data_IF_241084281309
#
_entry.id   IF_241084281309
#
_cell.length_a   1.000
_cell.length_b   1.000
_cell.length_c   1.000
_cell.angle_alpha   90.00
_cell.angle_beta   90.00
_cell.angle_gamma   90.00
#
_symmetry.space_group_name_H-M   'P 1'
#
loop_
_entity.id
_entity.type
_entity.pdbx_description
1 polymer ?
#
# COMPACT_ATOMS: atom_id res chain seq x y z
N UNK A 1 13.36 -15.83 15.89
CA UNK A 1 12.73 -16.64 16.72
C UNK A 1 12.68 -17.66 17.05
N UNK A 2 13.18 -18.65 16.99
CA UNK A 2 13.90 -19.38 17.57
C UNK A 2 14.84 -19.22 18.51
N UNK A 3 16.06 -18.93 18.35
CA UNK A 3 16.73 -18.13 19.45
C UNK A 3 16.14 -17.87 20.56
N UNK A 4 14.89 -16.55 20.32
CA UNK A 4 14.82 -15.93 21.39
C UNK A 4 13.84 -17.14 22.21
N UNK A 5 13.65 -18.06 21.96
CA UNK A 5 12.79 -19.19 22.50
C UNK A 5 13.86 -20.49 22.93
N UNK A 6 15.06 -20.06 22.60
CA UNK A 6 16.11 -21.13 23.21
C UNK A 6 15.93 -22.87 22.65
N UNK A 7 15.50 -22.40 21.29
CA UNK A 7 14.44 -23.42 20.69
C UNK A 7 16.04 -23.87 18.81
N UNK A 8 15.89 -24.64 18.62
CA UNK A 8 15.91 -24.98 16.90
C UNK A 8 14.63 -24.35 16.07
N UNK A 9 15.06 -23.86 14.88
CA UNK A 9 14.26 -23.29 13.79
C UNK A 9 13.11 -24.26 14.17
N UNK A 10 13.57 -26.04 13.37
CA UNK A 10 12.25 -26.97 13.67
C UNK A 10 11.40 -27.42 14.73
N UNK A 11 11.96 -26.30 16.31
CA UNK A 11 11.18 -27.12 16.74
C UNK A 11 10.18 -25.60 17.13
N UNK A 12 10.67 -24.83 16.90
CA UNK A 12 10.12 -23.59 16.88
C UNK A 12 8.62 -23.54 15.92
N UNK A 13 8.87 -23.77 14.71
CA UNK A 13 8.18 -24.00 13.90
C UNK A 13 6.77 -24.85 14.21
N UNK A 14 7.18 -26.03 15.31
CA UNK A 14 6.28 -26.80 15.70
C UNK A 14 5.37 -26.49 16.66
N UNK A 15 5.42 -25.03 17.54
CA UNK A 15 5.09 -24.23 18.37
C UNK A 15 4.06 -23.05 17.67
N UNK A 16 5.28 -22.20 17.19
CA UNK A 16 4.40 -21.12 16.70
C UNK A 16 4.91 -20.45 15.15
N UNK A 17 3.62 -19.94 14.47
CA UNK A 17 4.04 -18.87 13.13
C UNK A 17 4.44 -18.08 12.95
N UNK A 18 5.10 -16.53 12.69
CA UNK A 18 5.40 -15.33 12.53
C UNK A 18 4.07 -15.12 11.33
N UNK A 19 3.63 -14.43 11.49
CA UNK A 19 2.36 -13.81 10.57
C UNK A 19 2.29 -12.08 10.41
N UNK A 20 2.58 -11.64 9.79
CA UNK A 20 2.52 -9.98 9.17
C UNK A 20 1.69 -9.20 8.84
N UNK A 21 1.47 -8.31 8.34
CA UNK A 21 1.11 -7.37 7.37
C UNK A 21 1.91 -6.15 7.95
N UNK A 22 2.23 -5.91 6.23
CA UNK A 22 3.49 -4.41 6.15
C UNK A 22 2.43 -3.91 5.12
N UNK A 23 3.61 -1.87 4.98
CA UNK A 23 3.27 -1.17 4.28
C UNK A 23 4.32 -0.48 4.42
N UNK A 24 4.09 -0.16 3.09
CA UNK A 24 5.79 0.85 2.31
C UNK A 24 5.26 1.77 2.42
N UNK A 25 5.82 2.87 3.37
CA UNK A 25 5.42 4.19 3.20
C UNK A 25 6.79 5.03 2.35
N UNK A 26 6.56 5.63 0.78
CA UNK A 26 7.28 6.55 0.78
C UNK A 26 7.84 8.37 1.21
N UNK A 27 8.50 8.24 2.54
CA UNK A 27 8.38 9.82 2.78
C UNK A 27 8.83 10.59 1.89
N UNK A 28 8.77 11.88 2.33
CA UNK A 28 9.18 13.00 1.82
C UNK A 28 10.13 13.05 1.05
N UNK A 29 11.43 12.43 2.13
CA UNK A 29 12.99 12.57 1.08
C UNK A 29 13.21 11.05 0.57
N UNK A 30 12.33 10.85 -0.47
CA UNK A 30 12.70 9.63 -0.87
C UNK A 30 12.72 8.49 -0.43
N UNK A 31 12.73 8.13 0.80
CA UNK A 31 13.25 6.68 1.26
C UNK A 31 11.87 6.00 1.43
N UNK A 32 12.15 4.92 1.61
CA UNK A 32 10.95 4.03 1.86
C UNK A 32 10.97 3.38 3.16
N UNK A 33 9.32 3.60 4.24
CA UNK A 33 9.72 3.60 5.50
C UNK A 33 8.93 2.03 5.66
N UNK A 34 9.06 1.27 6.22
CA UNK A 34 8.19 -0.13 6.93
C UNK A 34 7.62 0.13 7.84
N UNK A 35 6.47 -0.19 7.75
CA UNK A 35 5.02 -0.02 8.79
C UNK A 35 4.84 -1.71 8.90
N UNK A 36 5.23 -2.21 9.91
CA UNK A 36 4.40 -3.67 10.08
C UNK A 36 3.52 -3.74 11.59
N UNK A 37 2.80 -4.36 11.53
CA UNK A 37 2.12 -5.59 12.21
C UNK A 37 2.71 -7.10 12.50
N UNK A 38 3.43 -7.60 12.77
CA UNK A 38 4.11 -8.36 13.23
C UNK A 38 3.08 -9.38 14.40
N UNK A 39 2.43 -10.61 14.52
CA UNK A 39 1.77 -11.52 15.57
C UNK A 39 2.86 -12.57 15.48
N UNK A 40 2.46 -13.19 16.54
CA UNK A 40 2.76 -14.95 16.58
C UNK A 40 1.22 -15.80 16.99
N UNK A 41 1.34 -16.56 15.82
CA UNK A 41 0.14 -17.57 15.94
C UNK A 41 0.41 -18.69 16.58
N UNK A 42 -0.38 -19.15 17.46
CA UNK A 42 -0.16 -20.65 17.18
C UNK A 42 -0.57 -21.75 16.42
N UNK A 43 0.38 -23.24 16.71
CA UNK A 43 -0.37 -24.42 15.63
C UNK A 43 -1.41 -25.16 15.89
N UNK A 44 -2.45 -24.68 15.62
CA UNK A 44 -3.80 -25.36 15.36
C UNK A 44 -4.36 -25.41 13.91
N UNK A 45 -4.88 -26.59 13.29
CA UNK A 45 -4.88 -26.94 12.20
C UNK A 45 -6.93 -26.50 11.71
N UNK A 46 -7.65 -26.33 13.07
CA UNK A 46 -8.61 -26.30 13.00
C UNK A 46 -9.36 -24.66 13.41
N UNK A 47 -8.05 -24.10 13.99
CA UNK A 47 -8.63 -22.67 15.02
C UNK A 47 -7.61 -21.83 13.78
N UNK A 48 -8.57 -20.90 13.37
CA UNK A 48 -8.23 -19.28 11.92
C UNK A 48 -6.69 -19.05 12.55
N UNK A 49 -7.28 -18.36 14.10
CA UNK A 49 -5.72 -17.45 14.53
C UNK A 49 -5.62 -18.42 15.91
N UNK A 50 -4.95 -19.25 15.78
CA UNK A 50 -4.57 -19.77 17.29
C UNK A 50 -4.22 -18.72 18.07
N UNK A 51 -4.02 -18.67 19.70
CA UNK A 51 -3.30 -18.46 20.46
C UNK A 51 -1.92 -18.60 20.41
N UNK A 52 -0.47 -18.24 20.95
CA UNK A 52 0.67 -19.14 21.11
C UNK A 52 0.67 -19.55 22.26
N UNK A 53 1.34 -20.56 22.63
CA UNK A 53 1.66 -21.18 23.68
C UNK A 53 1.76 -20.03 24.76
N UNK A 54 1.67 -20.15 26.26
CA UNK A 54 1.43 -18.98 27.23
C UNK A 54 3.28 -18.78 27.32
N UNK A 55 4.01 -19.87 26.99
CA UNK A 55 5.92 -19.61 27.78
C UNK A 55 5.79 -18.58 26.22
N UNK A 56 5.35 -18.22 25.32
CA UNK A 56 5.81 -17.53 23.84
C UNK A 56 4.77 -15.84 23.98
N UNK A 57 6.01 -14.81 24.39
CA UNK A 57 5.39 -13.73 25.01
C UNK A 57 5.68 -13.05 23.98
N UNK A 58 5.61 -11.58 23.92
CA UNK A 58 5.71 -10.83 22.83
C UNK A 58 6.91 -10.00 23.30
N UNK A 59 7.45 -10.27 24.18
CA UNK A 59 9.31 -10.12 24.79
C UNK A 59 9.68 -10.97 23.39
N UNK A 60 9.81 -12.39 23.49
CA UNK A 60 10.31 -12.96 22.49
C UNK A 60 10.68 -12.64 20.70
N UNK A 61 9.25 -12.04 20.77
CA UNK A 61 8.65 -11.13 19.14
C UNK A 61 9.43 -10.21 18.84
N UNK A 62 9.36 -9.39 19.62
CA UNK A 62 10.56 -7.82 20.10
C UNK A 62 12.04 -8.36 19.84
N UNK A 63 12.13 -8.96 20.21
CA UNK A 63 13.88 -9.53 20.39
C UNK A 63 14.27 -9.98 19.09
N UNK A 64 13.07 -11.05 18.65
CA UNK A 64 13.57 -11.42 17.29
C UNK A 64 13.18 -10.44 15.90
N UNK A 65 12.44 -9.76 16.30
CA UNK A 65 12.32 -8.37 15.19
C UNK A 65 13.34 -7.46 15.13
N UNK A 66 13.93 -7.35 16.72
CA UNK A 66 15.50 -6.55 16.84
C UNK A 66 16.61 -6.93 16.18
N UNK A 67 16.42 -8.37 16.60
CA UNK A 67 17.74 -9.14 15.94
C UNK A 67 17.50 -9.59 14.61
N UNK A 68 16.22 -9.28 14.08
CA UNK A 68 16.16 -9.21 12.55
C UNK A 68 16.79 -8.27 11.63
N UNK A 69 16.05 -6.98 12.07
CA UNK A 69 16.22 -5.62 11.42
C UNK A 69 18.04 -5.30 11.80
N UNK A 70 18.56 -5.70 12.52
CA UNK A 70 20.17 -5.61 12.84
C UNK A 70 21.14 -6.62 12.30
N UNK A 71 20.52 -7.72 11.43
CA UNK A 71 20.99 -8.59 10.82
C UNK A 71 20.86 -8.32 9.22
N UNK A 72 19.46 -8.26 9.41
CA UNK A 72 19.49 -7.53 7.14
C UNK A 72 20.15 -6.65 6.88
N UNK A 73 21.14 -7.34 5.99
CA UNK A 73 22.47 -6.77 5.34
C UNK A 73 22.07 -7.51 3.68
N UNK A 74 22.05 -6.88 2.37
CA UNK A 74 21.84 -7.33 0.98
C UNK A 74 23.33 -6.30 0.49
N UNK A 75 24.46 -7.28 -0.27
CA UNK A 75 25.54 -7.05 -0.73
C UNK A 75 25.04 -7.32 -2.58
N UNK A 76 24.48 -5.74 -2.98
CA UNK A 76 24.65 -5.57 -4.24
C UNK A 76 26.10 -5.16 -4.94
N UNK A 77 25.66 -6.28 -6.14
CA UNK A 77 27.08 -5.85 -7.42
C UNK A 77 27.40 -4.82 -7.75
N UNK A 78 28.98 -4.85 -7.77
CA UNK A 78 29.34 -3.40 -8.49
C UNK A 78 28.46 -3.01 -9.74
N UNK A 79 28.20 -2.00 -9.91
CA UNK A 79 28.29 -1.04 -11.12
C UNK A 79 29.16 -1.08 -12.00
N UNK A 80 29.06 -1.09 -13.47
CA UNK A 80 30.47 -0.41 -14.22
C UNK A 80 31.43 0.47 -13.55
N UNK A 81 32.71 0.15 -13.53
CA UNK A 81 33.26 1.53 -12.96
C UNK A 81 33.35 1.45 -11.69
N UNK A 82 32.80 0.47 -11.21
CA UNK A 82 32.90 0.16 -9.53
C UNK A 82 34.13 -0.83 -8.69
N UNK A 83 34.93 -0.27 -7.87
CA UNK A 83 35.95 -1.10 -7.67
C UNK A 83 35.82 -2.85 -6.54
N UNK A 84 34.44 -2.86 -6.29
CA UNK A 84 33.40 -3.38 -5.45
C UNK A 84 31.86 -2.98 -5.08
N UNK A 85 31.42 -4.30 -4.49
CA UNK A 85 29.58 -4.25 -4.07
C UNK A 85 29.55 -3.25 -3.42
N UNK A 86 28.47 -3.08 -3.18
CA UNK A 86 28.18 -2.47 -1.93
C UNK A 86 26.85 -2.84 -0.91
N UNK A 87 27.45 -2.57 0.70
CA UNK A 87 26.46 -3.41 1.23
C UNK A 87 25.43 -2.32 1.64
N UNK A 88 24.36 -2.86 1.25
CA UNK A 88 22.95 -2.38 1.89
C UNK A 88 22.76 -2.98 3.58
N UNK A 89 22.32 -1.65 4.49
CA UNK A 89 21.38 -2.17 5.54
C UNK A 89 20.37 -1.45 6.04
N UNK A 90 19.76 -1.82 6.72
CA UNK A 90 18.72 -0.29 7.17
C UNK A 90 19.28 0.56 8.11
N UNK A 91 18.70 1.61 7.44
CA UNK A 91 18.92 2.95 8.46
C UNK A 91 18.84 2.71 9.94
N UNK A 92 18.88 4.16 10.50
CA UNK A 92 19.32 4.11 12.36
C UNK A 92 17.80 4.44 12.69
N UNK A 93 17.12 4.47 11.72
CA UNK A 93 15.70 4.73 12.27
C UNK A 93 15.02 3.38 12.44
N UNK A 94 14.31 2.87 14.06
CA UNK A 94 13.83 1.73 14.24
C UNK A 94 12.86 1.57 15.03
N UNK A 95 11.80 1.18 15.25
CA UNK A 95 11.24 1.56 16.50
C UNK A 95 10.12 0.01 16.51
N UNK A 96 10.22 -0.40 17.64
CA UNK A 96 8.96 -1.74 17.84
C UNK A 96 8.63 -1.84 19.58
N UNK A 97 7.17 -2.10 19.42
CA UNK A 97 6.10 -1.68 20.79
C UNK A 97 5.38 -3.04 20.33
N UNK A 98 5.35 -3.43 21.84
CA UNK A 98 4.03 -4.36 21.76
C UNK A 98 2.66 -3.57 21.65
N UNK A 99 1.62 -4.33 20.67
CA UNK A 99 0.11 -3.95 20.79
C UNK A 99 -0.38 -4.82 21.73
N UNK A 100 -0.04 -4.05 23.19
CA UNK A 100 -1.28 -4.64 24.09
C UNK A 100 -2.71 -4.38 24.13
N UNK A 101 -3.79 -4.82 23.81
CA UNK A 101 -5.06 -4.70 24.07
C UNK A 101 -5.32 -4.23 25.71
N UNK A 102 -5.82 -3.23 25.94
CA UNK A 102 -6.38 -2.51 27.19
C UNK A 102 -7.56 -3.13 27.40
N UNK A 103 -7.86 -3.79 29.21
CA UNK A 103 -8.86 -3.99 29.87
C UNK A 103 -9.69 -2.90 29.12
N UNK A 104 -11.24 -3.71 29.32
CA UNK A 104 -12.34 -2.17 29.30
C UNK A 104 -12.68 -1.54 27.77
N UNK A 105 -11.86 -2.19 26.91
CA UNK A 105 -12.67 -2.03 25.36
C UNK A 105 -12.36 -3.80 24.82
N UNK A 106 -13.78 -3.59 24.52
CA UNK A 106 -14.20 -4.71 23.59
C UNK A 106 -13.29 -5.25 22.42
N UNK A 107 -12.60 -6.21 22.78
CA UNK A 107 -11.16 -6.86 21.52
C UNK A 107 -11.60 -5.92 20.23
N UNK A 108 -12.95 -5.93 19.72
CA UNK A 108 -13.34 -4.91 18.39
C UNK A 108 -12.01 -3.71 18.70
N UNK A 109 -12.18 -2.91 19.69
CA UNK A 109 -11.53 -1.13 19.47
C UNK A 109 -10.48 -1.38 19.37
N UNK A 110 -10.06 -2.50 19.66
CA UNK A 110 -8.23 -2.58 19.87
C UNK A 110 -7.53 -3.88 18.09
N UNK A 111 -9.12 -4.33 17.41
CA UNK A 111 -8.85 -4.53 16.31
C UNK A 111 -9.09 -3.39 15.16
N UNK A 112 -9.66 -2.99 15.33
CA UNK A 112 -10.41 -1.45 14.91
C UNK A 112 -9.15 -0.28 14.61
N UNK A 113 -8.31 -0.53 15.71
CA UNK A 113 -6.93 0.25 16.41
C UNK A 113 -5.93 0.00 15.44
N UNK A 114 -5.79 -1.37 15.51
CA UNK A 114 -4.56 -2.60 14.58
C UNK A 114 -4.91 -2.22 12.62
N UNK A 115 -6.46 -2.34 12.68
CA UNK A 115 -6.89 -1.79 11.42
C UNK A 115 -6.69 -0.49 11.05
N UNK A 116 -6.77 0.64 11.38
CA UNK A 116 -6.72 1.97 11.17
C UNK A 116 -5.39 2.39 11.25
N UNK A 117 -4.68 1.69 11.87
CA UNK A 117 -3.21 1.84 12.06
C UNK A 117 -2.09 1.48 10.61
N UNK A 118 -2.82 0.29 9.92
CA UNK A 118 -2.60 -0.23 8.81
C UNK A 118 -2.91 0.99 7.59
N UNK A 119 -4.19 1.36 7.96
CA UNK A 119 -5.39 2.09 6.71
C UNK A 119 -4.46 3.46 6.44
N UNK A 120 -4.12 3.74 7.82
CA UNK A 120 -3.18 5.08 7.83
C UNK A 120 -1.52 5.65 7.09
N UNK A 121 -1.19 4.48 7.13
CA UNK A 121 -0.13 4.47 6.10
C UNK A 121 -0.59 4.00 4.93
N UNK A 122 -1.25 3.18 4.29
CA UNK A 122 -1.95 2.97 3.59
C UNK A 122 -2.46 3.94 2.86
N UNK A 123 -2.99 5.10 3.06
CA UNK A 123 -3.23 6.00 2.18
C UNK A 123 -2.03 7.67 2.14
N UNK A 124 -1.36 7.65 3.27
CA UNK A 124 -0.34 8.34 3.31
C UNK A 124 1.29 8.23 2.21
N UNK A 125 1.17 7.37 1.92
CA UNK A 125 2.33 6.62 0.87
C UNK A 125 1.60 7.14 -0.75
N UNK A 126 0.53 7.20 -0.18
CA UNK A 126 -0.20 7.85 -2.09
C UNK A 126 -0.37 9.31 -2.20
N UNK A 127 -0.08 10.22 -1.21
CA UNK A 127 0.18 11.49 -1.12
C UNK A 127 1.47 12.48 -0.54
N UNK A 128 2.15 11.57 -0.24
CA UNK A 128 3.44 12.09 -0.19
C UNK A 128 4.69 12.23 -1.21
N UNK A 129 4.12 11.68 -2.43
CA UNK A 129 5.11 11.51 -3.39
C UNK A 129 4.37 12.51 -5.01
N UNK A 130 4.82 13.26 -4.99
CA UNK A 130 4.32 13.98 -6.14
C UNK A 130 5.02 13.28 -7.09
N UNK A 131 4.76 12.64 -8.15
CA UNK A 131 5.47 12.04 -9.16
C UNK A 131 6.31 11.97 -10.25
N UNK A 132 6.29 13.31 -10.36
CA UNK A 132 7.41 14.19 -11.30
C UNK A 132 8.53 14.45 -10.77
N UNK A 133 8.33 14.51 -9.19
CA UNK A 133 9.47 15.48 -8.50
C UNK A 133 9.74 17.25 -8.91
N UNK A 134 8.73 17.58 -9.14
CA UNK A 134 8.22 19.17 -9.14
C UNK A 134 9.12 19.60 -7.16
N UNK A 135 9.62 20.59 -7.73
CA UNK A 135 10.10 21.54 -6.78
C UNK A 135 10.42 20.55 -5.71
N UNK A 136 11.22 18.88 -5.86
CA UNK A 136 11.82 18.69 -5.13
C UNK A 136 13.32 18.09 -5.78
N UNK A 137 14.32 18.50 -5.96
CA UNK A 137 15.70 18.30 -6.41
C UNK A 137 16.38 16.91 -6.02
N UNK A 138 16.25 16.62 -4.98
CA UNK A 138 16.50 15.01 -4.45
C UNK A 138 15.87 14.24 -4.60
N UNK A 139 14.48 14.29 -5.03
CA UNK A 139 13.34 13.59 -5.81
C UNK A 139 13.90 13.12 -6.85
N UNK A 140 14.22 14.30 -7.48
CA UNK A 140 14.38 14.14 -8.95
C UNK A 140 16.14 13.20 -9.47
N UNK A 141 17.11 13.63 -8.45
CA UNK A 141 18.09 13.06 -8.88
C UNK A 141 17.90 11.24 -7.98
N UNK A 142 16.97 11.14 -6.98
CA UNK A 142 16.64 9.56 -7.10
C UNK A 142 16.17 8.91 -8.56
N UNK A 143 15.56 9.76 -9.13
CA UNK A 143 14.71 8.61 -10.41
C UNK A 143 15.97 9.35 -11.53
N UNK A 144 16.25 10.00 -11.59
CA UNK A 144 17.90 10.43 -12.79
C UNK A 144 18.65 9.03 -12.46
N UNK A 145 18.83 8.62 -10.89
CA UNK A 145 20.17 7.47 -10.86
C UNK A 145 19.32 6.22 -10.85
N UNK A 146 18.16 6.34 -10.68
CA UNK A 146 17.19 4.79 -10.79
C UNK A 146 17.13 4.48 -12.52
N UNK A 147 16.97 5.74 -13.43
CA UNK A 147 17.02 5.28 -14.67
C UNK A 147 18.60 5.15 -14.98
N UNK A 148 19.34 5.98 -15.01
CA UNK A 148 20.94 5.46 -14.98
C UNK A 148 21.20 4.00 -14.79
N UNK A 149 21.09 3.58 -13.33
CA UNK A 149 21.19 2.32 -13.27
C UNK A 149 20.42 1.20 -14.26
N UNK A 150 18.83 1.76 -14.20
CA UNK A 150 18.00 0.94 -15.12
C UNK A 150 18.71 0.57 -16.82
N UNK A 151 19.36 1.83 -16.60
CA UNK A 151 20.34 1.32 -18.14
C UNK A 151 21.71 0.43 -18.26
N UNK A 152 22.07 0.51 -17.26
CA UNK A 152 23.32 -0.70 -16.55
C UNK A 152 23.07 -2.04 -15.97
N UNK A 153 22.41 -2.10 -15.57
CA UNK A 153 21.72 -3.63 -15.16
C UNK A 153 21.78 -4.78 -16.38
N UNK A 154 21.89 -5.68 -15.66
CA UNK A 154 22.19 -7.04 -16.38
C UNK A 154 20.93 -7.60 -16.74
N UNK A 155 20.59 -7.59 -18.14
CA UNK A 155 19.08 -7.87 -18.62
C UNK A 155 18.69 -9.06 -18.20
N UNK A 156 19.54 -9.96 -17.44
CA UNK A 156 19.02 -11.26 -17.13
C UNK A 156 18.99 -11.23 -15.48
N UNK A 157 19.39 -9.63 -14.80
CA UNK A 157 19.73 -9.93 -13.24
C UNK A 157 18.42 -9.58 -13.02
N UNK A 158 18.49 -9.47 -11.55
CA UNK A 158 17.31 -9.05 -10.76
C UNK A 158 16.32 -7.70 -11.28
N UNK A 159 17.48 -7.13 -11.48
CA UNK A 159 16.88 -5.39 -12.07
C UNK A 159 16.80 -5.04 -12.48
N UNK A 160 16.47 -5.95 -14.22
CA UNK A 160 16.24 -5.68 -15.23
C UNK A 160 14.94 -5.02 -15.23
N UNK A 161 14.12 -5.11 -14.61
CA UNK A 161 13.02 -3.90 -15.08
C UNK A 161 12.78 -3.46 -14.36
N UNK A 162 14.05 -2.34 -13.53
CA UNK A 162 14.31 -1.58 -12.54
C UNK A 162 13.72 -0.03 -13.33
N UNK A 163 13.70 0.09 -14.52
CA UNK A 163 13.08 0.99 -14.92
C UNK A 163 11.48 1.42 -15.11
N UNK A 164 11.03 0.32 -14.81
CA UNK A 164 9.31 0.05 -14.65
C UNK A 164 8.64 0.70 -13.28
N UNK A 165 10.10 1.19 -12.16
CA UNK A 165 9.75 1.55 -10.57
C UNK A 165 10.18 2.99 -10.30
N UNK A 166 10.51 4.08 -11.24
CA UNK A 166 11.23 5.32 -11.45
C UNK A 166 9.74 5.80 -10.83
N UNK A 167 8.64 5.63 -11.19
CA UNK A 167 7.43 6.61 -10.59
C UNK A 167 7.36 6.11 -8.94
N UNK A 168 8.00 4.81 -8.48
CA UNK A 168 7.83 4.08 -7.12
C UNK A 168 9.84 4.21 -6.54
N UNK A 169 10.29 5.62 -7.08
CA UNK A 169 11.69 5.77 -6.62
C UNK A 169 12.93 4.28 -6.47
N UNK A 170 12.34 3.50 -7.67
CA UNK A 170 13.35 1.87 -7.30
C UNK A 170 12.86 1.16 -6.86
N UNK A 171 11.61 0.91 -6.06
CA UNK A 171 10.86 0.19 -4.96
C UNK A 171 10.08 -0.55 -5.94
N UNK A 172 10.48 -2.06 -6.11
CA UNK A 172 10.07 -3.00 -6.97
C UNK A 172 8.99 -3.78 -6.23
N UNK A 173 8.55 -3.83 -4.82
CA UNK A 173 7.65 -3.98 -3.69
C UNK A 173 6.55 -3.58 -4.21
N UNK A 174 5.41 -4.58 -3.23
CA UNK A 174 3.72 -4.23 -3.11
C UNK A 174 3.54 -3.24 -2.50
N UNK A 175 3.42 -2.42 -2.38
CA UNK A 175 2.80 -1.49 -1.35
C UNK A 175 2.43 -2.20 -0.19
N UNK A 176 1.25 -2.50 -0.21
CA UNK A 176 0.76 -3.36 0.96
C UNK A 176 1.53 -5.16 0.77
N UNK A 177 1.91 -5.98 2.01
CA UNK A 177 2.14 -7.19 2.16
C UNK A 177 1.59 -7.97 3.08
N UNK A 178 0.55 -8.74 3.14
CA UNK A 178 0.61 -9.23 4.57
C UNK A 178 0.19 -11.70 4.01
N UNK A 179 1.19 -11.79 5.18
CA UNK A 179 1.06 -13.33 5.13
C UNK A 179 0.13 -14.17 4.92
N UNK A 180 -0.15 -15.37 4.25
CA UNK A 180 -1.52 -15.76 3.45
C UNK A 180 -2.60 -16.24 4.69
N UNK A 181 -1.92 -16.71 5.96
CA UNK A 181 -2.91 -16.38 7.17
C UNK A 181 -3.22 -15.64 7.84
N UNK A 182 -2.45 -13.94 7.91
CA UNK A 182 -2.59 -12.76 8.46
C UNK A 182 -3.92 -12.58 8.87
N UNK A 183 -5.10 -12.25 8.24
CA UNK A 183 -6.54 -12.02 8.33
C UNK A 183 -7.08 -13.25 7.00
N UNK A 184 -8.70 -12.94 7.37
CA UNK A 184 -9.47 -13.34 6.51
C UNK A 184 -9.22 -12.73 4.92
N UNK A 185 -9.93 -13.36 3.85
CA UNK A 185 -9.23 -13.01 2.54
C UNK A 185 -10.23 -11.60 2.49
N UNK A 186 -9.27 -10.91 1.30
CA UNK A 186 -10.30 -9.86 0.89
C UNK A 186 -11.29 -10.53 -0.23
N UNK A 187 -11.60 -11.68 -0.47
CA UNK A 187 -12.79 -12.58 -1.42
C UNK A 187 -14.03 -12.79 -0.30
N UNK A 188 -13.44 -13.07 0.73
CA UNK A 188 -14.84 -12.94 1.68
C UNK A 188 -14.95 -11.58 2.35
N UNK A 189 -14.29 -10.59 2.83
CA UNK A 189 -14.94 -9.39 2.76
C UNK A 189 -15.81 -8.60 2.08
N UNK A 190 -14.76 -9.04 0.79
CA UNK A 190 -16.03 -8.36 -0.98
C UNK A 190 -17.40 -9.17 -0.63
N UNK A 191 -17.63 -10.73 -0.59
CA UNK A 191 -18.99 -11.66 -0.17
C UNK A 191 -19.26 -10.97 1.16
N UNK A 192 -18.95 -10.94 1.81
CA UNK A 192 -19.89 -9.95 3.12
C UNK A 192 -20.24 -8.88 3.01
N UNK A 193 -19.53 -8.33 2.77
CA UNK A 193 -19.93 -6.61 2.12
C UNK A 193 -20.86 -6.71 1.16
N UNK A 194 -20.98 -7.92 -0.28
CA UNK A 194 -22.43 -7.72 -1.29
C UNK A 194 -23.42 -8.22 -0.36
N UNK A 195 -23.43 -9.44 0.29
CA UNK A 195 -24.06 -9.79 1.35
C UNK A 195 -24.60 -8.56 2.26
N UNK A 196 -24.29 -7.63 2.82
CA UNK A 196 -24.55 -6.71 3.49
C UNK A 196 -25.66 -6.16 2.89
N UNK A 197 -24.69 -4.95 2.22
CA UNK A 197 -25.56 -4.52 0.56
C UNK A 197 -26.93 -4.85 0.30
N UNK A 198 -26.95 -6.41 -0.44
CA UNK A 198 -28.25 -6.76 -0.33
C UNK A 198 -29.27 -6.90 0.42
N UNK A 199 -28.94 -7.18 1.50
CA UNK A 199 -29.94 -6.94 2.64
C UNK A 199 -30.10 -5.61 2.75
N UNK A 200 -29.50 -4.56 2.85
CA UNK A 200 -29.74 -3.56 3.18
C UNK A 200 -30.74 -2.92 1.88
N UNK A 201 -30.44 -2.91 0.68
CA UNK A 201 -31.32 -3.22 -0.42
C UNK A 201 -32.71 -3.42 -0.42
N UNK A 202 -32.69 -4.89 -0.30
CA UNK A 202 -33.70 -5.22 0.16
C UNK A 202 -35.11 -5.05 1.27
N UNK A 203 -34.42 -4.11 2.33
CA UNK A 203 -34.80 -3.85 3.83
C UNK A 203 -35.47 -2.62 3.28
N UNK A 204 -34.96 -1.71 2.50
CA UNK A 204 -35.31 -0.22 1.63
C UNK A 204 -36.38 -0.33 0.55
N UNK A 205 -36.32 -1.48 -0.40
CA UNK A 205 -36.93 -1.77 -1.45
C UNK A 205 -38.36 -2.65 -1.68
N UNK A 206 -38.41 -3.24 -0.31
CA UNK A 206 -39.04 -4.25 0.21
C UNK A 206 -39.47 -4.69 1.72
N UNK A 207 -39.86 -3.78 2.76
CA UNK A 207 -39.32 -3.92 3.72
C UNK A 207 -40.39 -5.03 4.68
N UNK A 208 -41.36 -5.09 4.15
CA UNK A 208 -42.27 -6.25 4.62
C UNK A 208 -42.14 -7.61 4.19
N UNK A 209 -41.56 -8.03 2.69
CA UNK A 209 -40.97 -8.82 2.37
C UNK A 209 -39.36 -9.69 3.01
N UNK A 210 -39.64 -11.09 3.89
CA UNK A 210 -38.78 -11.45 4.08
C UNK A 210 -37.91 -12.26 2.94
N UNK A 211 -37.36 -11.50 2.13
CA UNK A 211 -36.63 -12.17 1.14
C UNK A 211 -34.98 -12.73 1.37
N UNK A 212 -34.67 -13.81 1.12
CA UNK A 212 -33.71 -14.34 1.39
C UNK A 212 -32.59 -13.92 0.27
N UNK A 213 -31.39 -13.51 0.30
CA UNK A 213 -30.11 -12.70 -0.67
C UNK A 213 -29.92 -14.18 -1.65
N UNK A 214 -30.34 -15.27 -1.42
CA UNK A 214 -30.16 -15.97 -2.10
C UNK A 214 -30.75 -16.51 -3.09
N UNK A 215 -32.24 -15.52 -3.25
CA UNK A 215 -33.07 -15.85 -4.07
C UNK A 215 -33.24 -14.16 -4.80
N UNK A 216 -32.04 -13.61 -4.24
CA UNK A 216 -31.90 -12.51 -5.54
C UNK A 216 -31.15 -12.51 -6.68
N UNK A 217 -32.06 -12.64 -8.14
CA UNK A 217 -31.29 -12.48 -9.33
C UNK A 217 -30.74 -11.26 -9.70
N UNK A 218 -29.32 -11.11 -9.18
CA UNK A 218 -28.85 -10.32 -9.99
C UNK A 218 -29.06 -9.87 -11.58
N UNK A 219 -29.64 -9.28 -12.04
CA UNK A 219 -30.02 -9.24 -13.61
C UNK A 219 -29.18 -7.97 -14.32
N UNK A 220 -28.28 -7.77 -13.89
CA UNK A 220 -26.81 -7.21 -14.49
C UNK A 220 -25.47 -6.57 -13.60
N UNK A 221 -24.63 -6.81 -13.91
CA UNK A 221 -23.23 -6.52 -12.67
C UNK A 221 -22.46 -5.51 -14.07
N UNK A 222 -22.23 -4.42 -13.17
CA UNK A 222 -21.44 -3.38 -13.40
C UNK A 222 -19.68 -3.38 -13.07
N UNK A 223 -19.24 -3.82 -14.05
CA UNK A 223 -17.81 -3.95 -13.49
C UNK A 223 -17.02 -2.71 -13.71
N UNK A 224 -15.99 -2.10 -13.02
CA UNK A 224 -14.78 -1.58 -13.10
C UNK A 224 -14.34 -1.75 -14.31
N UNK A 225 -14.86 -0.72 -15.53
CA UNK A 225 -14.09 -0.54 -16.93
C UNK A 225 -12.40 -0.17 -16.70
N UNK A 226 -11.82 0.72 -15.59
CA UNK A 226 -11.00 1.61 -15.85
C UNK A 226 -11.09 2.83 -15.57
N UNK A 227 -10.16 3.76 -15.20
CA UNK A 227 -10.28 5.20 -15.28
C UNK A 227 -9.40 6.13 -15.46
N UNK A 228 -9.33 7.23 -15.77
CA UNK A 228 -8.40 8.00 -16.78
C UNK A 228 -8.70 7.40 -18.26
N UNK A 229 -8.00 7.24 -19.35
CA UNK A 229 -7.67 7.53 -20.87
C UNK A 229 -7.31 6.04 -21.23
N UNK A 230 -7.90 5.58 -21.45
CA UNK A 230 -7.60 3.88 -21.63
C UNK A 230 -7.21 3.61 -22.98
N UNK A 231 -7.31 4.80 -23.59
CA UNK A 231 -6.68 4.64 -25.23
C UNK A 231 -6.21 6.08 -25.58
N UNK A 232 -4.77 5.66 -26.52
CA UNK A 232 -4.07 7.42 -26.58
C UNK A 232 -5.50 8.24 -27.32
N UNK A 233 -6.27 7.78 -27.91
CA UNK A 233 -7.36 8.41 -28.43
C UNK A 233 -8.35 9.40 -27.48
N UNK A 234 -8.43 8.29 -26.95
CA UNK A 234 -9.06 9.00 -24.74
C UNK A 234 -8.65 10.13 -24.52
N UNK A 235 -7.36 9.93 -24.63
CA UNK A 235 -6.11 11.13 -24.33
C UNK A 235 -6.01 12.19 -25.19
N UNK A 236 -6.18 11.98 -26.39
CA UNK A 236 -6.50 13.19 -27.51
C UNK A 236 -7.46 14.27 -27.02
N UNK A 237 -8.68 13.26 -27.05
CA UNK A 237 -9.97 13.54 -27.00
C UNK A 237 -10.00 14.57 -25.40
N UNK A 238 -10.06 14.44 -24.25
CA UNK A 238 -9.65 14.77 -22.90
C UNK A 238 -8.71 15.93 -22.82
N UNK A 239 -7.76 16.20 -23.91
CA UNK A 239 -6.68 16.91 -23.80
C UNK A 239 -7.13 18.09 -24.78
N UNK A 240 -8.03 17.50 -25.71
CA UNK A 240 -8.53 18.80 -26.90
C UNK A 240 -9.74 19.41 -26.03
N UNK A 241 -10.59 18.86 -25.03
CA UNK A 241 -11.67 19.03 -24.17
C UNK A 241 -11.03 19.99 -23.15
N UNK A 242 -9.87 19.73 -22.34
CA UNK A 242 -9.03 20.35 -21.46
C UNK A 242 -8.54 22.16 -22.19
N UNK A 243 -8.11 22.15 -23.16
CA UNK A 243 -7.92 23.11 -24.20
C UNK A 243 -8.60 23.85 -24.74
N UNK A 244 -9.89 23.41 -25.44
CA UNK A 244 -10.89 24.32 -25.34
C UNK A 244 -11.77 24.80 -23.84
N UNK A 245 -11.88 24.31 -23.08
CA UNK A 245 -11.96 24.58 -21.80
C UNK A 245 -11.37 25.43 -21.55
N UNK A 246 -10.18 25.86 -22.06
CA UNK A 246 -8.73 26.92 -20.91
C UNK A 246 -9.16 28.37 -21.95
N UNK A 247 -9.35 27.51 -22.74
CA UNK A 247 -9.77 28.71 -24.23
C UNK A 247 -10.76 29.47 -24.02
N UNK A 248 -12.06 28.60 -23.85
CA UNK A 248 -13.54 29.76 -23.00
C UNK A 248 -13.78 30.14 -21.70
N UNK A 249 -12.60 29.68 -21.06
CA UNK A 249 -12.03 30.55 -19.67
C UNK A 249 -12.08 31.82 -20.24
N UNK A 250 -10.50 31.77 -20.95
CA UNK A 250 -9.83 32.93 -21.75
C UNK A 250 -10.63 33.77 -22.19
N UNK A 251 -11.89 33.58 -23.08
CA UNK A 251 -12.29 34.02 -24.27
C UNK A 251 -13.32 34.98 -23.17
N UNK A 252 -14.13 34.18 -22.22
CA UNK A 252 -15.20 34.76 -21.27
C UNK A 252 -14.72 35.88 -20.06
N UNK A 253 -13.28 35.97 -19.91
CA UNK A 253 -12.33 36.60 -19.19
C UNK A 253 -11.90 37.90 -19.78
N UNK A 254 -11.73 37.71 -21.59
CA UNK A 254 -11.47 38.67 -22.16
C UNK A 254 -12.74 39.78 -22.27
N UNK A 255 -13.71 38.99 -22.39
CA UNK A 255 -15.45 39.67 -22.48
C UNK A 255 -15.53 40.35 -21.63
N UNK A 256 -15.08 39.56 -20.41
CA UNK A 256 -15.71 40.54 -19.08
C UNK A 256 -14.95 41.63 -19.22
N UNK A 257 -13.60 41.47 -19.14
CA UNK A 257 -12.84 42.96 -19.40
C UNK A 257 -12.87 43.92 -20.49
N UNK A 258 -13.69 43.58 -21.39
CA UNK A 258 -14.35 44.86 -22.59
C UNK A 258 -15.69 44.48 -22.67
N UNK A 259 -15.67 45.82 -21.42
CA UNK A 259 -16.89 46.45 -21.30
C UNK A 259 -16.91 47.71 -22.14
N UNK A 260 -18.60 47.84 -23.07
CA UNK A 260 -19.09 48.32 -24.45
C UNK A 260 -18.61 50.11 -23.54
N UNK A 261 -17.65 50.82 -24.11
CA UNK A 261 -17.49 52.12 -23.90
C UNK A 261 -16.26 52.42 -24.54
N UNK A 262 -16.26 51.62 -25.81
CA UNK A 262 -15.30 52.71 -26.80
C UNK A 262 -16.52 52.71 -28.72
N UNK A 263 -17.86 52.83 -28.54
CA UNK A 263 -19.10 53.46 -29.22
C UNK A 263 -19.69 54.54 -29.03
N UNK A 264 -19.09 55.63 -28.58
CA UNK A 264 -19.53 56.80 -28.33
C UNK A 264 -18.57 57.45 -28.80
N UNK A 265 -18.00 58.14 -29.59
CA UNK A 265 -17.48 59.24 -29.70
C UNK A 265 -17.09 59.49 -31.37
N UNK A 266 -18.04 60.03 -32.52
CA UNK A 266 -17.93 60.67 -33.53
C UNK A 266 -19.34 60.53 -34.38
#
# INVERSE_FOLDING_TARGET
>A
MARSLGLTQRAAARLVRVQFAKVAEFQRRGVVHFHAIIRLDGIDPERPFPAPPAGVTAVHLMAAIQAAARKTQVTAGPLPGDDGGRTLTWGKQFDVRPIVRREGLDGALSDRAVAAYIAKYATKATEDLEPTGVGRDHIRSIKATVRELAAVVHSEGPYEQLHRWDGMLGFRGHFSTKSRRYSVTLGSLRGARRTWRMKHLLAKSKPAEEISTDEVLVIGSWAYAGMGWLTDGDKALAREAADAARQWRQQRARDRNTSPYERSTS
#
